data_IF_846975742299
#
_entry.id   IF_846975742299
#
_cell.length_a   1.000
_cell.length_b   1.000
_cell.length_c   1.000
_cell.angle_alpha   90.00
_cell.angle_beta   90.00
_cell.angle_gamma   90.00
#
_symmetry.space_group_name_H-M   'P 1'
#
loop_
_entity.id
_entity.type
_entity.pdbx_description
1 polymer ?
#
# COMPACT_ATOMS: atom_id res chain seq x y z
N UNK A 1 -6.08 8.18 2.94
CA UNK A 1 -5.23 7.55 2.26
C UNK A 1 -4.88 6.45 3.32
N UNK A 2 -5.50 4.69 2.50
CA UNK A 2 -5.15 3.96 2.93
C UNK A 2 -3.77 2.57 2.40
N UNK A 3 -3.01 2.15 3.13
CA UNK A 3 -1.91 0.95 2.59
C UNK A 3 -2.17 0.02 3.07
N UNK A 4 -2.37 -1.00 2.18
CA UNK A 4 -2.20 -2.47 2.20
C UNK A 4 -1.15 -3.51 2.07
N UNK A 5 -1.05 -4.13 2.37
CA UNK A 5 0.10 -5.51 2.22
C UNK A 5 -0.72 -6.63 1.00
N UNK A 6 0.08 -7.48 0.82
CA UNK A 6 -0.12 -8.65 -0.27
C UNK A 6 -2.07 -9.22 0.13
N UNK A 7 -2.04 -9.65 1.74
CA UNK A 7 -3.10 -10.30 1.99
C UNK A 7 -4.28 -9.25 2.51
N UNK A 8 -4.42 -8.06 2.06
CA UNK A 8 -5.15 -6.80 2.39
C UNK A 8 -5.70 -6.44 3.22
N UNK A 9 -4.66 -6.79 4.29
CA UNK A 9 -4.62 -5.78 5.50
C UNK A 9 -4.23 -4.45 5.54
N UNK A 10 -4.95 -3.80 6.21
CA UNK A 10 -4.48 -2.95 6.60
C UNK A 10 -3.30 -2.35 7.04
N UNK A 11 -2.04 -2.02 6.64
CA UNK A 11 -0.88 -1.33 7.36
C UNK A 11 -0.53 -0.01 8.05
N UNK A 12 -1.34 0.87 7.17
CA UNK A 12 -1.20 2.22 7.23
C UNK A 12 -2.62 2.85 7.36
N UNK A 13 -2.56 4.12 7.82
CA UNK A 13 -4.09 5.11 7.67
C UNK A 13 -3.86 6.11 8.23
N UNK A 14 -4.12 7.09 7.20
CA UNK A 14 -4.72 8.33 7.55
C UNK A 14 -5.88 8.65 6.54
N UNK A 15 -6.23 9.66 8.28
CA UNK A 15 -7.53 10.11 7.82
C UNK A 15 -7.73 11.58 8.08
N UNK A 16 -8.81 12.20 7.73
CA UNK A 16 -9.20 13.41 8.36
C UNK A 16 -8.83 14.36 7.18
N UNK A 17 -8.19 13.89 5.52
CA UNK A 17 -8.02 15.25 4.80
C UNK A 17 -9.15 14.89 3.65
N UNK A 18 -9.43 16.37 3.12
CA UNK A 18 -11.06 16.11 2.26
C UNK A 18 -10.41 15.41 1.00
N UNK A 19 -11.35 14.77 0.56
CA UNK A 19 -11.36 13.93 -0.90
C UNK A 19 -10.30 14.86 -2.05
N UNK A 20 -10.23 16.57 -1.73
CA UNK A 20 -10.21 17.40 -3.11
C UNK A 20 -8.10 17.05 -2.97
N UNK A 21 -8.05 16.83 -1.80
CA UNK A 21 -6.49 16.82 -1.44
C UNK A 21 -5.76 15.62 -2.31
N UNK A 22 -4.80 16.36 -2.86
CA UNK A 22 -4.14 15.43 -3.47
C UNK A 22 -3.04 14.37 -3.14
N UNK A 23 -3.11 13.11 -3.22
CA UNK A 23 -2.80 11.95 -2.23
C UNK A 23 -1.18 12.12 -1.87
N UNK A 24 -0.52 12.64 -2.78
CA UNK A 24 1.04 13.09 -2.44
C UNK A 24 1.56 14.17 -1.73
N UNK A 25 0.39 15.37 -1.36
CA UNK A 25 0.37 16.01 0.36
C UNK A 25 -0.05 15.03 1.24
N UNK A 26 -1.13 14.16 1.11
CA UNK A 26 -1.62 13.06 2.05
C UNK A 26 -0.49 12.63 2.87
N UNK A 27 -0.01 11.71 2.03
CA UNK A 27 1.16 11.42 1.85
C UNK A 27 2.34 11.78 2.84
N UNK A 28 2.64 12.86 1.95
CA UNK A 28 4.00 13.93 2.63
C UNK A 28 3.52 14.09 4.23
N UNK A 29 2.02 14.54 4.53
CA UNK A 29 1.78 14.61 6.20
C UNK A 29 1.80 13.39 7.01
N UNK A 30 1.93 12.03 6.80
CA UNK A 30 2.22 11.20 7.39
C UNK A 30 3.59 10.62 7.98
N UNK A 31 3.83 10.08 9.42
CA UNK A 31 4.71 9.45 9.71
C UNK A 31 5.57 8.54 8.69
N UNK A 32 4.61 7.84 8.26
CA UNK A 32 5.49 6.87 6.95
C UNK A 32 6.43 7.95 6.26
N UNK A 33 5.74 8.54 5.96
CA UNK A 33 7.09 9.26 5.11
C UNK A 33 8.13 9.94 6.43
N UNK A 34 7.59 10.62 7.13
CA UNK A 34 8.63 11.19 7.56
C UNK A 34 9.71 10.29 8.65
N UNK A 35 9.23 9.55 8.97
CA UNK A 35 10.54 8.36 10.06
C UNK A 35 10.30 6.56 8.96
N UNK A 36 10.44 6.75 7.84
CA UNK A 36 10.37 5.85 7.32
C UNK A 36 11.14 4.21 8.20
N UNK A 37 12.23 4.16 8.75
CA UNK A 37 13.03 3.13 9.28
C UNK A 37 12.40 2.93 10.53
N UNK A 38 10.75 3.40 10.99
CA UNK A 38 9.94 2.33 11.76
C UNK A 38 8.79 1.94 11.61
N UNK A 39 9.08 2.47 9.75
CA UNK A 39 7.38 2.00 9.41
C UNK A 39 7.63 0.45 8.21
N UNK A 40 8.92 0.64 7.50
CA UNK A 40 9.84 -0.24 6.68
C UNK A 40 10.23 -0.99 7.21
N UNK A 41 10.69 -2.50 7.01
CA UNK A 41 11.18 -3.10 7.44
C UNK A 41 12.74 -3.30 6.18
N UNK A 42 13.90 -3.57 5.97
CA UNK A 42 14.73 -3.46 4.59
C UNK A 42 14.06 -4.80 4.09
N UNK A 43 13.69 -4.14 2.34
CA UNK A 43 12.99 -4.57 1.29
C UNK A 43 11.60 -4.04 1.42
N UNK A 44 10.95 -3.68 2.58
CA UNK A 44 9.71 -3.10 2.11
C UNK A 44 9.55 -1.81 1.46
N UNK A 45 8.32 -1.30 0.30
CA UNK A 45 8.37 -0.53 -0.30
C UNK A 45 6.68 -0.56 -0.51
N UNK A 46 6.41 0.75 -0.67
CA UNK A 46 5.05 1.45 -1.10
C UNK A 46 5.10 1.53 -2.13
N UNK A 47 4.16 1.43 -2.99
CA UNK A 47 3.29 1.10 -4.33
C UNK A 47 2.49 2.54 -4.32
N UNK A 48 2.65 3.10 -5.35
CA UNK A 48 1.95 4.38 -5.48
C UNK A 48 1.62 4.66 -6.92
N UNK A 49 0.86 5.33 -7.37
CA UNK A 49 0.64 6.00 -8.68
C UNK A 49 1.30 7.39 -9.40
N UNK A 50 0.78 8.40 -9.25
CA UNK A 50 1.35 9.53 -9.08
C UNK A 50 2.28 10.39 -7.83
N UNK A 51 2.47 9.18 -7.13
CA UNK A 51 3.70 9.92 -6.49
C UNK A 51 5.15 10.15 -6.49
N UNK A 52 6.19 10.59 -5.94
CA UNK A 52 7.67 10.70 -6.32
C UNK A 52 8.18 10.12 -5.66
N UNK A 53 8.50 9.29 -6.55
CA UNK A 53 9.76 8.38 -6.34
C UNK A 53 10.90 8.38 -5.49
N UNK A 54 10.88 7.77 -4.49
CA UNK A 54 11.95 7.76 -3.87
C UNK A 54 11.99 5.46 -3.21
N UNK A 55 13.03 6.29 -2.07
CA UNK A 55 13.97 4.60 -1.73
C UNK A 55 12.46 3.84 -0.92
N UNK A 56 11.14 4.36 -0.24
CA UNK A 56 10.33 3.79 0.23
C UNK A 56 8.87 4.14 -0.35
N UNK A 57 9.32 4.64 -1.87
CA UNK A 57 7.56 5.34 -2.58
C UNK A 57 8.18 3.95 -3.60
N UNK A 58 7.50 3.48 -4.65
CA UNK A 58 8.03 3.15 -6.02
C UNK A 58 6.85 3.12 -6.76
N UNK A 59 7.04 4.21 -8.05
CA UNK A 59 5.76 4.22 -8.81
C UNK A 59 6.21 3.74 -10.31
N UNK A 60 5.02 3.29 -10.93
CA UNK A 60 5.01 3.32 -12.53
C UNK A 60 6.01 4.17 -13.27
N UNK A 61 6.66 3.60 -14.12
CA UNK A 61 7.28 4.59 -15.17
C UNK A 61 6.55 5.73 -15.68
N UNK A 62 6.80 7.03 -15.97
CA UNK A 62 6.17 7.90 -17.38
C UNK A 62 5.95 8.07 -18.08
N UNK A 63 5.91 8.23 -19.52
CA UNK A 63 6.25 8.76 -20.30
C UNK A 63 7.47 9.75 -20.83
N UNK A 64 8.49 9.93 -21.54
CA UNK A 64 8.30 8.45 -22.40
C UNK A 64 9.43 7.56 -22.22
N UNK A 65 9.78 7.45 -20.94
CA UNK A 65 10.19 6.47 -20.43
C UNK A 65 9.72 4.64 -20.23
N UNK A 66 7.96 5.00 -20.21
CA UNK A 66 7.43 4.29 -20.15
C UNK A 66 6.91 3.50 -21.82
N UNK A 67 7.49 3.86 -22.33
CA UNK A 67 7.45 3.27 -24.12
C UNK A 67 8.57 2.47 -24.07
N UNK A 68 9.69 2.13 -23.05
CA UNK A 68 10.62 0.57 -22.68
C UNK A 68 10.01 -0.65 -22.47
N UNK A 69 9.98 -1.51 -23.90
CA UNK A 69 9.53 -2.50 -23.68
C UNK A 69 9.68 -3.13 -21.95
N UNK A 70 10.91 -3.34 -21.27
CA UNK A 70 11.26 -3.64 -20.11
C UNK A 70 10.85 -2.91 -18.87
N UNK A 71 10.16 -1.50 -19.57
CA UNK A 71 9.51 -0.60 -18.34
C UNK A 71 7.79 -0.54 -18.50
N UNK A 72 7.43 -1.01 -19.42
CA UNK A 72 6.10 -1.62 -20.02
C UNK A 72 5.80 -2.92 -19.18
N UNK A 73 6.75 -3.72 -19.05
CA UNK A 73 6.26 -4.95 -17.61
C UNK A 73 6.92 -4.96 -16.67
N UNK A 74 7.52 -3.94 -16.20
CA UNK A 74 8.02 -3.16 -14.71
C UNK A 74 6.55 -2.62 -14.84
N UNK A 75 5.92 -1.81 -15.09
CA UNK A 75 4.36 -1.23 -14.32
C UNK A 75 3.40 -2.27 -15.01
N UNK A 76 3.07 -3.09 -15.91
CA UNK A 76 2.09 -4.02 -15.70
C UNK A 76 2.49 -5.00 -14.22
N UNK A 77 3.81 -4.98 -13.92
CA UNK A 77 3.84 -6.09 -12.96
C UNK A 77 3.33 -5.29 -11.15
N UNK A 78 3.96 -3.75 -11.77
CA UNK A 78 3.26 -2.96 -10.23
C UNK A 78 1.76 -2.50 -10.42
N UNK A 79 1.27 -2.86 -11.51
CA UNK A 79 -0.45 -2.47 -11.95
C UNK A 79 -0.82 -3.79 -11.20
N UNK A 80 -0.32 -4.71 -11.76
CA UNK A 80 -0.92 -5.49 -10.76
C UNK A 80 -0.88 -6.09 -9.27
N UNK A 81 -0.13 -5.94 -8.44
CA UNK A 81 0.49 -5.33 -7.43
C UNK A 81 -0.64 -4.64 -6.42
N UNK A 82 -0.84 -3.33 -7.33
CA UNK A 82 -1.48 -2.27 -6.94
C UNK A 82 -3.45 -2.91 -7.11
N UNK A 83 -3.84 -3.75 -7.95
CA UNK A 83 -5.11 -3.96 -7.74
C UNK A 83 -5.32 -4.79 -6.20
N UNK A 84 -4.41 -5.14 -5.67
CA UNK A 84 -4.51 -5.83 -4.62
C UNK A 84 -5.41 -4.49 -3.07
N UNK A 85 -4.84 -3.67 -3.64
CA UNK A 85 -5.16 -1.97 -2.79
C UNK A 85 -6.55 -1.65 -2.91
N UNK A 86 -7.15 -1.96 -4.46
CA UNK A 86 -8.08 -1.33 -5.16
C UNK A 86 -9.63 -2.76 -4.54
N UNK A 87 -8.60 -3.76 -4.67
CA UNK A 87 -9.92 -4.98 -4.19
C UNK A 87 -10.19 -4.88 -2.30
N UNK A 88 -8.86 -4.33 -1.69
CA UNK A 88 -8.73 -3.89 -0.04
C UNK A 88 -10.08 -3.12 0.12
N UNK A 89 -9.73 -1.86 -0.97
CA UNK A 89 -10.62 -0.89 -0.25
C UNK A 89 -12.40 -1.46 -0.99
N UNK A 90 -12.29 -1.90 -1.79
CA UNK A 90 -13.55 -2.34 -2.51
C UNK A 90 -14.32 -3.56 -1.62
N UNK A 91 -13.37 -4.28 -0.77
CA UNK A 91 -14.22 -5.54 0.25
C UNK A 91 -14.43 -4.50 1.38
N UNK A 92 -13.48 -3.01 1.72
CA UNK A 92 -13.62 -3.06 2.86
C UNK A 92 -14.80 -1.85 3.12
N UNK A 93 -15.42 -1.00 1.90
CA UNK A 93 -16.40 -0.50 1.33
C UNK A 93 -17.67 -1.33 1.28
N UNK A 94 -17.59 -2.49 0.89
CA UNK A 94 -18.31 -3.53 1.02
C UNK A 94 -18.77 -4.19 2.36
N UNK A 95 -17.89 -4.54 3.03
CA UNK A 95 -18.39 -4.86 4.41
C UNK A 95 -19.03 -4.08 4.81
N UNK A 96 -18.37 -2.74 5.38
CA UNK A 96 -19.29 -1.48 6.04
C UNK A 96 -19.66 -0.56 4.65
N UNK A 97 -21.03 -0.71 4.46
CA UNK A 97 -21.78 0.18 3.27
C UNK A 97 -21.75 1.22 3.87
N UNK A 98 -21.35 1.93 5.32
CA UNK A 98 -21.63 3.17 5.42
C UNK A 98 -19.86 3.62 5.02
N UNK A 99 -19.23 3.42 4.92
CA UNK A 99 -17.95 4.04 4.29
C UNK A 99 -18.42 4.31 2.75
N UNK A 100 -19.24 3.78 2.09
CA UNK A 100 -19.33 4.01 0.22
C UNK A 100 -19.87 5.76 0.59
N UNK A 101 -21.09 5.95 1.60
CA UNK A 101 -21.33 7.71 1.52
C UNK A 101 -21.08 8.50 2.72
N UNK A 102 -20.48 7.76 3.84
CA UNK A 102 -20.23 8.02 5.15
C UNK A 102 -21.34 9.30 5.38
N UNK A 103 -22.87 8.99 5.83
CA UNK A 103 -23.64 9.45 6.08
C UNK A 103 -24.02 10.35 6.96
N UNK A 104 -22.65 11.39 7.34
CA UNK A 104 -22.59 12.20 8.17
C UNK A 104 -22.74 13.84 7.77
N UNK A 105 -23.26 14.51 8.60
CA UNK A 105 -23.19 16.14 8.06
C UNK A 105 -21.79 16.81 8.33
N UNK A 106 -21.26 17.25 7.82
CA UNK A 106 -20.09 17.89 8.86
C UNK A 106 -20.23 19.22 8.84
N UNK A 107 -21.09 19.88 10.30
CA UNK A 107 -20.87 21.08 10.42
C UNK A 107 -20.00 21.70 11.44
N UNK A 108 -19.08 21.03 12.34
CA UNK A 108 -18.07 21.42 13.28
C UNK A 108 -17.09 20.44 13.33
N UNK A 109 -15.69 20.86 13.67
CA UNK A 109 -14.36 20.31 13.73
C UNK A 109 -14.54 18.49 14.78
N UNK A 110 -15.49 18.32 15.57
CA UNK A 110 -16.25 17.92 16.40
C UNK A 110 -16.62 16.80 15.27
N UNK A 111 -17.52 16.69 14.29
CA UNK A 111 -17.78 15.60 13.11
C UNK A 111 -17.13 15.59 12.67
N UNK A 112 -15.82 15.64 11.90
CA UNK A 112 -14.89 15.72 11.14
C UNK A 112 -13.62 14.47 12.16
N UNK A 113 -13.60 14.81 13.38
CA UNK A 113 -13.07 13.87 14.91
C UNK A 113 -14.24 12.59 14.52
N UNK A 114 -15.41 12.59 14.68
CA UNK A 114 -16.11 11.27 14.58
C UNK A 114 -15.97 10.90 13.19
N UNK A 115 -15.55 11.18 11.97
CA UNK A 115 -15.77 10.73 10.65
C UNK A 115 -14.70 9.80 11.26
N UNK A 116 -13.57 10.33 11.12
CA UNK A 116 -12.32 9.76 11.28
C UNK A 116 -11.94 8.66 12.24
N UNK A 117 -12.77 8.64 13.49
CA UNK A 117 -13.24 7.38 14.05
C UNK A 117 -14.11 6.77 13.87
N UNK A 118 -15.00 7.02 12.83
CA UNK A 118 -15.70 5.44 12.21
C UNK A 118 -15.20 5.05 11.13
N UNK A 119 -14.31 5.70 10.15
CA UNK A 119 -13.49 5.31 9.36
C UNK A 119 -12.43 4.32 10.05
N UNK A 120 -11.48 4.62 11.15
CA UNK A 120 -10.50 3.23 11.86
C UNK A 120 -11.48 2.39 12.34
N UNK A 121 -12.09 3.17 12.87
CA UNK A 121 -12.90 1.52 13.41
C UNK A 121 -13.43 0.61 12.52
N UNK A 122 -13.81 1.18 11.29
CA UNK A 122 -14.31 0.05 10.15
C UNK A 122 -12.60 -0.80 9.65
N UNK A 123 -11.71 0.16 9.86
CA UNK A 123 -10.49 -0.10 9.03
C UNK A 123 -9.88 -1.34 10.44
N UNK A 124 -9.82 -0.99 11.53
CA UNK A 124 -10.07 -1.72 12.68
C UNK A 124 -10.38 -3.36 12.57
N UNK A 125 -12.12 -3.56 12.30
CA UNK A 125 -12.63 -4.29 12.29
C UNK A 125 -12.61 -5.38 11.17
N UNK A 126 -12.40 -4.37 9.79
CA UNK A 126 -11.68 -5.17 8.60
C UNK A 126 -10.62 -6.14 9.05
N UNK A 127 -9.59 -5.52 9.29
CA UNK A 127 -8.27 -6.57 9.96
C UNK A 127 -8.51 -7.66 10.59
N UNK A 128 -9.21 -7.50 11.67
CA UNK A 128 -9.79 -8.79 12.84
C UNK A 128 -10.42 -9.53 12.39
N UNK A 129 -11.08 -9.43 10.94
CA UNK A 129 -12.18 -10.04 9.93
C UNK A 129 -11.41 -11.09 9.35
N UNK A 130 -10.17 -10.03 8.54
CA UNK A 130 -9.54 -10.53 7.79
C UNK A 130 -8.25 -11.91 7.53
N UNK A 131 -8.00 -11.19 9.36
CA UNK A 131 -7.12 -11.77 10.03
C UNK A 131 -8.15 -13.53 10.37
N UNK A 132 -9.07 -13.69 10.59
CA UNK A 132 -9.65 -14.55 11.29
C UNK A 132 -9.74 -15.66 9.88
N UNK A 133 -10.55 -14.90 8.45
CA UNK A 133 -10.56 -15.47 7.21
C UNK A 133 -9.66 -16.39 6.96
N UNK A 134 -8.18 -15.53 7.13
CA UNK A 134 -6.91 -16.13 6.40
C UNK A 134 -6.15 -17.75 7.43
N UNK A 135 -6.91 -17.56 8.63
CA UNK A 135 -6.62 -18.44 9.19
C UNK A 135 -7.36 -19.49 9.31
N UNK A 136 -8.87 -19.54 8.84
CA UNK A 136 -9.56 -20.27 8.20
C UNK A 136 -9.47 -20.85 6.96
N UNK A 137 -8.77 -20.49 6.22
CA UNK A 137 -8.20 -20.82 5.07
C UNK A 137 -7.25 -21.71 4.95
N UNK A 138 -6.47 -21.05 5.51
CA UNK A 138 -5.00 -22.09 6.23
C UNK A 138 -5.64 -23.58 6.88
N UNK A 139 -6.12 -23.52 7.31
CA UNK A 139 -6.47 -24.94 8.10
C UNK A 139 -6.89 -26.29 7.16
N UNK A 140 -7.40 -26.01 5.60
CA UNK A 140 -7.77 -26.39 4.82
C UNK A 140 -6.78 -26.97 3.84
N UNK A 141 -5.03 -26.43 3.67
CA UNK A 141 -4.49 -26.79 2.75
C UNK A 141 -2.61 -26.69 3.37
N UNK A 142 -2.19 -27.95 3.06
CA UNK A 142 -1.11 -28.56 3.25
C UNK A 142 0.04 -26.97 3.49
N UNK A 143 0.63 -27.27 4.56
CA UNK A 143 1.76 -26.49 5.12
C UNK A 143 2.92 -25.71 4.07
N UNK A 144 3.02 -25.05 3.34
CA UNK A 144 4.71 -24.37 2.32
C UNK A 144 4.84 -23.62 3.44
N UNK A 145 6.01 -24.32 4.26
CA UNK A 145 7.10 -23.50 5.24
C UNK A 145 7.91 -22.18 4.02
N UNK A 146 7.42 -21.36 3.82
CA UNK A 146 8.12 -20.01 3.32
C UNK A 146 9.12 -19.49 4.40
N UNK A 147 10.46 -20.54 4.60
CA UNK A 147 11.64 -20.07 5.27
C UNK A 147 11.94 -18.75 4.66
N UNK A 148 11.70 -18.11 5.29
CA UNK A 148 12.48 -16.30 5.20
C UNK A 148 14.00 -16.76 4.86
N UNK A 149 14.47 -16.40 3.65
CA UNK A 149 15.76 -16.09 3.25
C UNK A 149 16.03 -14.49 3.63
N UNK A 150 16.18 -14.36 4.76
CA UNK A 150 17.19 -12.95 4.87
C UNK A 150 18.45 -12.38 4.36
N UNK A 151 18.20 -12.51 3.51
CA UNK A 151 19.59 -11.81 2.68
C UNK A 151 20.16 -10.62 3.61
N UNK A 152 21.70 -10.67 3.71
CA UNK A 152 22.54 -9.65 4.41
C UNK A 152 22.10 -8.34 3.98
N UNK A 153 22.30 -7.06 4.08
CA UNK A 153 21.85 -5.77 4.18
C UNK A 153 23.45 -5.61 2.93
N UNK A 154 22.49 -5.46 1.31
CA UNK A 154 23.57 -5.07 0.43
C UNK A 154 23.66 -3.53 0.60
N UNK A 155 24.49 -3.14 0.19
CA UNK A 155 24.76 -1.47 0.40
C UNK A 155 23.56 -1.07 -0.79
N UNK A 156 23.47 0.35 -0.04
CA UNK A 156 22.06 0.79 -0.47
C UNK A 156 22.49 1.76 -1.60
N UNK A 157 22.17 1.89 -3.35
CA UNK A 157 22.79 2.24 -4.31
C UNK A 157 22.76 3.85 -3.95
N UNK A 158 23.75 4.63 -4.46
CA UNK A 158 23.66 6.05 -4.06
C UNK A 158 22.89 6.87 -4.64
N UNK A 159 22.34 6.47 -6.23
CA UNK A 159 21.29 6.98 -6.69
C UNK A 159 19.66 6.38 -6.48
N UNK A 160 18.54 7.20 -6.26
CA UNK A 160 17.20 6.56 -6.56
C UNK A 160 17.22 5.43 -8.26
N UNK A 161 17.55 6.24 -9.01
CA UNK A 161 17.71 6.02 -10.25
C UNK A 161 18.30 4.33 -10.30
N UNK A 162 19.21 4.22 -9.72
CA UNK A 162 20.44 3.12 -10.05
C UNK A 162 19.21 2.41 -9.29
N UNK A 163 18.87 2.40 -8.08
CA UNK A 163 17.93 1.30 -7.40
C UNK A 163 17.39 0.96 -7.94
N UNK A 164 16.37 2.00 -8.43
CA UNK A 164 14.59 1.52 -9.06
C UNK A 164 15.42 0.41 -10.55
N UNK A 165 16.28 0.74 -10.94
CA UNK A 165 17.25 -0.47 -12.10
C UNK A 165 16.92 -1.87 -11.58
N UNK A 166 17.91 -1.76 -10.24
CA UNK A 166 18.03 -2.77 -9.34
C UNK A 166 16.68 -3.54 -9.05
N UNK A 167 15.93 -2.91 -8.77
CA UNK A 167 14.75 -3.06 -8.21
C UNK A 167 14.21 -3.56 -9.59
N UNK A 168 13.78 -2.91 -10.54
CA UNK A 168 12.97 -3.43 -11.76
C UNK A 168 13.82 -5.53 -11.92
N UNK A 169 15.30 -4.81 -12.11
CA UNK A 169 15.49 -6.68 -12.26
C UNK A 169 15.71 -8.10 -11.42
N UNK A 170 15.28 -7.33 -10.07
CA UNK A 170 14.99 -8.36 -9.16
C UNK A 170 13.19 -8.59 -9.38
N UNK A 171 12.40 -8.05 -9.78
CA UNK A 171 11.30 -7.91 -10.35
C UNK A 171 11.20 -8.83 -11.55
N UNK A 172 12.19 -8.49 -12.64
CA UNK A 172 11.72 -9.40 -13.70
C UNK A 172 12.30 -10.79 -13.41
N UNK A 173 13.36 -10.94 -12.15
CA UNK A 173 14.16 -12.75 -12.28
C UNK A 173 12.94 -13.24 -11.02
N UNK A 174 12.16 -12.72 -9.69
CA UNK A 174 11.20 -13.58 -9.18
C UNK A 174 9.94 -13.78 -10.31
N UNK A 175 9.87 -12.81 -11.23
CA UNK A 175 8.40 -13.21 -12.13
C UNK A 175 8.87 -13.50 -13.07
N UNK A 176 9.66 -14.53 -13.44
CA UNK A 176 10.71 -15.16 -14.76
C UNK A 176 10.35 -16.76 -14.41
#
# INVERSE_FOLDING_TARGET
MLTFDHQRQIRYLIAGWPGSVHDTKVWESGSVKKNPNHHFSPGQYQLGDSFTLSKQMLVPYRQPAASILENQQFNLRISRARVVSEHGNGILKGRWQSLRGLPICINKPSDIKFACQWITAGCVLHNMINKERLAADDDDGDSIDLERNASPARSVPLSVSHWRQEFQRKVAEFWS
#
